data_IF_076363873574
#
_entry.id   IF_076363873574
#
_cell.length_a   1.000
_cell.length_b   1.000
_cell.length_c   1.000
_cell.angle_alpha   90.00
_cell.angle_beta   90.00
_cell.angle_gamma   90.00
#
_symmetry.space_group_name_H-M   'P 1'
#
loop_
_entity.id
_entity.type
_entity.pdbx_description
1 polymer ?
#
# COMPACT_ATOMS: atom_id res chain seq x y z
N UNK A 1 19.16 25.87 4.15
CA UNK A 1 18.58 26.72 2.91
C UNK A 1 19.28 25.59 1.46
N UNK A 2 18.88 24.78 1.55
CA UNK A 2 19.05 23.64 -0.42
C UNK A 2 17.53 23.26 -0.37
N UNK A 3 16.75 24.37 -0.47
CA UNK A 3 15.35 23.95 -1.68
C UNK A 3 15.68 23.02 -2.44
N UNK A 4 15.31 21.57 -2.32
CA UNK A 4 15.54 21.07 -3.62
C UNK A 4 14.01 21.13 -3.98
N UNK A 5 13.45 22.17 -4.57
CA UNK A 5 12.37 22.75 -5.67
C UNK A 5 13.23 22.02 -6.65
N UNK A 6 12.47 20.87 -7.09
CA UNK A 6 12.76 20.37 -8.28
C UNK A 6 11.80 21.26 -9.44
N UNK A 7 12.62 21.77 -10.23
CA UNK A 7 12.06 22.70 -11.52
C UNK A 7 11.54 21.72 -12.04
N UNK A 8 9.98 22.11 -12.40
CA UNK A 8 9.60 21.04 -13.08
C UNK A 8 10.45 20.68 -14.51
N UNK A 9 11.33 19.99 -14.90
CA UNK A 9 11.56 19.97 -16.90
C UNK A 9 10.78 20.65 -17.41
N UNK A 10 11.59 21.47 -18.58
CA UNK A 10 10.94 22.11 -19.53
C UNK A 10 10.42 21.20 -20.48
N UNK A 11 9.62 20.84 -20.44
CA UNK A 11 8.84 19.66 -21.20
C UNK A 11 7.50 19.22 -20.86
N UNK A 12 6.64 19.29 -21.89
CA UNK A 12 5.40 19.15 -22.13
C UNK A 12 4.52 18.61 -20.83
N UNK A 13 3.82 19.07 -20.03
CA UNK A 13 2.96 18.42 -19.18
C UNK A 13 2.02 17.64 -19.30
N UNK A 14 1.76 17.59 -21.14
CA UNK A 14 0.34 16.40 -21.59
C UNK A 14 1.74 15.14 -21.87
N UNK A 15 2.88 15.12 -21.72
CA UNK A 15 3.66 13.94 -22.14
C UNK A 15 3.30 12.82 -21.04
N UNK A 16 2.86 11.71 -21.87
CA UNK A 16 2.50 10.66 -21.09
C UNK A 16 3.38 10.11 -20.31
N UNK A 17 4.37 9.94 -21.53
CA UNK A 17 6.22 9.08 -20.88
C UNK A 17 6.87 9.85 -19.60
N UNK A 18 6.77 10.99 -20.02
CA UNK A 18 7.40 12.00 -19.08
C UNK A 18 6.35 12.12 -17.58
N UNK A 19 5.19 11.76 -17.61
CA UNK A 19 4.39 11.65 -16.66
C UNK A 19 3.99 10.30 -15.64
N UNK A 20 4.73 9.18 -16.80
CA UNK A 20 4.86 7.72 -15.90
C UNK A 20 6.43 7.60 -15.44
N UNK A 21 7.47 8.65 -15.87
CA UNK A 21 8.81 8.82 -15.27
C UNK A 21 8.49 9.31 -14.06
N UNK A 22 7.45 10.61 -14.34
CA UNK A 22 7.59 11.43 -12.77
C UNK A 22 6.83 10.50 -11.77
N UNK A 23 5.44 9.66 -12.28
CA UNK A 23 5.08 8.75 -10.78
C UNK A 23 5.76 8.19 -10.71
N UNK A 24 6.76 7.08 -11.60
CA UNK A 24 7.82 5.77 -10.97
C UNK A 24 8.91 6.27 -10.10
N UNK A 25 9.84 7.82 -10.24
CA UNK A 25 10.12 8.21 -9.14
C UNK A 25 10.00 9.31 -8.24
N UNK A 26 8.33 8.91 -8.10
CA UNK A 26 7.98 10.16 -6.96
C UNK A 26 7.89 9.21 -5.68
N UNK A 27 8.17 9.85 -4.68
CA UNK A 27 8.01 9.07 -2.92
C UNK A 27 6.59 8.74 -2.94
N UNK A 28 5.79 7.48 -2.11
CA UNK A 28 4.67 7.35 -2.19
C UNK A 28 4.70 8.18 -0.44
N UNK A 29 3.27 7.84 -0.70
CA UNK A 29 2.53 8.95 0.74
C UNK A 29 2.83 8.19 1.66
N UNK A 30 3.18 8.53 2.82
CA UNK A 30 3.74 8.30 3.97
C UNK A 30 2.94 8.79 5.65
N UNK A 31 1.99 7.96 6.07
CA UNK A 31 1.46 8.49 7.57
C UNK A 31 2.13 8.11 8.54
N UNK A 32 1.81 8.59 9.75
CA UNK A 32 2.03 8.42 11.12
C UNK A 32 0.64 8.66 11.99
N UNK A 33 0.07 7.96 12.69
CA UNK A 33 -1.24 8.43 13.57
C UNK A 33 -0.68 8.43 14.72
N UNK A 34 -0.66 9.17 15.89
CA UNK A 34 -0.51 9.69 16.69
C UNK A 34 -1.44 10.39 17.76
N UNK A 35 -1.71 9.63 19.35
CA UNK A 35 -2.55 10.12 20.35
C UNK A 35 -2.53 9.39 21.25
N UNK A 36 -2.99 9.66 22.37
CA UNK A 36 -3.13 8.52 23.38
C UNK A 36 -3.66 6.76 23.55
N UNK A 37 -2.57 6.18 24.36
CA UNK A 37 -3.19 4.25 24.11
C UNK A 37 -4.87 4.34 24.63
N UNK A 38 -5.52 3.97 23.84
CA UNK A 38 -6.55 3.09 23.46
C UNK A 38 -7.87 4.48 22.95
N UNK A 39 -7.11 5.26 21.86
CA UNK A 39 -7.94 6.78 21.09
C UNK A 39 -8.68 5.73 20.18
N UNK A 40 -8.19 4.85 19.66
CA UNK A 40 -9.58 4.09 18.24
C UNK A 40 -7.63 4.11 17.73
N UNK A 41 -6.82 5.02 17.11
CA UNK A 41 -5.93 4.85 16.01
C UNK A 41 -5.56 3.52 15.56
N UNK A 42 -5.63 2.63 16.15
CA UNK A 42 -5.01 1.20 15.34
C UNK A 42 -6.25 0.85 14.18
N UNK A 43 -7.57 1.13 15.06
CA UNK A 43 -8.71 1.22 13.93
C UNK A 43 -8.71 2.01 12.69
N UNK A 44 -8.57 3.04 13.22
CA UNK A 44 -8.47 4.16 12.11
C UNK A 44 -7.23 3.92 11.09
N UNK A 45 -6.29 3.55 11.63
CA UNK A 45 -4.95 3.52 10.62
C UNK A 45 -5.32 2.06 9.71
N UNK A 46 -5.69 1.13 10.50
CA UNK A 46 -6.14 -0.27 9.56
C UNK A 46 -7.51 0.25 8.29
N UNK A 47 -8.34 0.77 8.39
CA UNK A 47 -9.00 1.02 7.73
C UNK A 47 -8.49 2.52 6.40
N UNK A 48 -7.78 3.24 6.92
CA UNK A 48 -6.62 4.11 5.97
C UNK A 48 -6.04 3.38 5.48
N UNK A 49 -5.22 2.62 5.98
CA UNK A 49 -4.48 1.39 4.82
C UNK A 49 -5.01 1.03 3.79
N UNK A 50 -6.31 0.05 4.00
CA UNK A 50 -7.30 -0.49 3.28
C UNK A 50 -7.67 0.73 2.06
N UNK A 51 -8.67 1.67 2.57
CA UNK A 51 -8.71 3.01 1.80
C UNK A 51 -7.90 3.80 0.80
N UNK A 52 -6.41 3.80 1.25
CA UNK A 52 -5.39 4.61 0.68
C UNK A 52 -4.54 3.45 -0.20
N UNK A 53 -4.49 2.18 -0.11
CA UNK A 53 -3.82 1.40 -0.76
C UNK A 53 -2.60 1.12 -0.17
N UNK A 54 -1.89 1.68 0.78
CA UNK A 54 -0.87 1.31 1.42
C UNK A 54 -0.60 0.30 2.58
N UNK A 55 0.57 0.28 2.90
CA UNK A 55 1.08 -1.04 3.62
C UNK A 55 0.40 -0.48 5.47
N UNK A 56 -0.37 -1.02 6.38
CA UNK A 56 -0.53 -0.97 6.99
C UNK A 56 1.09 -1.78 8.30
N UNK A 57 1.67 -0.79 9.11
CA UNK A 57 2.60 -0.63 9.39
C UNK A 57 2.78 -0.94 11.35
N UNK A 58 2.36 -2.24 11.25
CA UNK A 58 1.98 -2.12 13.22
C UNK A 58 2.88 -3.67 13.74
N UNK A 59 3.34 -3.36 14.74
CA UNK A 59 4.35 -4.26 15.26
C UNK A 59 3.30 -5.82 15.32
N UNK A 60 2.21 -5.93 15.64
CA UNK A 60 1.60 -6.98 16.06
C UNK A 60 1.08 -7.12 14.37
N UNK A 61 0.74 -7.21 13.65
CA UNK A 61 0.52 -7.61 11.87
C UNK A 61 1.79 -7.64 12.21
N UNK A 62 2.54 -7.19 11.85
CA UNK A 62 4.41 -7.73 11.29
C UNK A 62 4.97 -9.06 11.87
N UNK A 63 4.60 -9.11 13.38
CA UNK A 63 4.18 -10.14 14.26
C UNK A 63 3.70 -11.78 13.74
N UNK A 64 2.56 -11.42 13.66
CA UNK A 64 1.58 -12.15 13.13
C UNK A 64 1.74 -12.44 11.67
N UNK A 65 2.29 -11.49 10.78
CA UNK A 65 2.49 -12.41 9.38
C UNK A 65 4.08 -13.15 9.59
N UNK A 66 4.83 -12.54 10.31
CA UNK A 66 6.05 -13.36 10.15
C UNK A 66 6.23 -14.79 10.68
N UNK A 67 4.80 -15.33 11.53
CA UNK A 67 4.66 -16.54 12.84
C UNK A 67 3.94 -17.69 11.54
N UNK A 68 2.90 -16.84 10.37
CA UNK A 68 1.87 -17.36 9.80
C UNK A 68 2.36 -17.82 8.15
N UNK A 69 3.89 -16.90 7.99
CA UNK A 69 4.29 -17.09 6.67
C UNK A 69 5.49 -18.27 7.23
N UNK A 70 5.99 -18.63 8.32
CA UNK A 70 6.89 -20.04 9.05
C UNK A 70 8.17 -19.09 8.82
N UNK A 71 8.30 -17.80 8.47
CA UNK A 71 9.96 -17.22 8.38
C UNK A 71 10.97 -17.57 9.92
N UNK A 72 12.01 -17.77 9.25
CA UNK A 72 13.47 -17.72 10.76
C UNK A 72 13.12 -16.53 11.42
N UNK A 73 12.35 -15.34 11.23
CA UNK A 73 12.43 -14.37 12.17
C UNK A 73 10.78 -14.79 12.87
N UNK A 74 9.58 -15.22 12.47
CA UNK A 74 8.34 -15.93 12.87
C UNK A 74 8.93 -17.19 13.75
N UNK A 75 9.68 -17.73 13.34
CA UNK A 75 9.70 -18.70 14.42
C UNK A 75 10.64 -18.67 15.76
N UNK A 76 11.82 -17.73 15.52
CA UNK A 76 12.04 -16.84 17.07
C UNK A 76 11.20 -16.32 17.87
N UNK A 77 10.56 -15.58 17.22
CA UNK A 77 9.35 -14.96 17.97
C UNK A 77 8.59 -16.00 18.43
N UNK A 78 8.25 -17.07 17.96
CA UNK A 78 7.02 -17.83 18.19
C UNK A 78 7.29 -18.91 19.51
N UNK A 79 9.11 -18.96 19.30
CA UNK A 79 9.83 -19.64 20.38
C UNK A 79 9.88 -18.84 21.82
N UNK A 80 10.04 -17.87 21.68
CA UNK A 80 9.98 -16.24 22.81
C UNK A 80 9.00 -16.58 23.45
N UNK A 81 7.34 -16.51 22.70
CA UNK A 81 6.50 -16.86 23.26
C UNK A 81 5.58 -17.94 23.57
N UNK A 82 6.33 -19.04 22.91
CA UNK A 82 6.04 -20.19 23.68
C UNK A 82 6.59 -20.38 25.55
N UNK A 83 7.20 -19.41 25.62
CA UNK A 83 8.36 -19.62 26.29
C UNK A 83 7.66 -18.97 27.54
N UNK A 84 6.93 -18.13 27.29
CA UNK A 84 5.87 -17.01 27.95
C UNK A 84 6.84 -15.76 28.44
N UNK A 85 8.10 -15.60 27.39
CA UNK A 85 8.62 -14.42 27.51
C UNK A 85 7.94 -13.08 26.65
N UNK A 86 8.27 -11.74 26.89
CA UNK A 86 8.12 -10.77 26.11
C UNK A 86 8.95 -10.84 24.86
N UNK A 87 8.86 -9.90 24.09
CA UNK A 87 9.38 -9.70 22.56
C UNK A 87 10.27 -8.17 23.01
N UNK A 88 11.30 -7.82 23.07
CA UNK A 88 12.17 -6.19 23.30
C UNK A 88 11.59 -5.41 22.47
N UNK A 89 11.65 -4.27 23.07
CA UNK A 89 11.24 -3.06 22.15
C UNK A 89 12.13 -2.95 21.13
N UNK A 90 13.78 -3.06 21.17
CA UNK A 90 14.89 -2.94 20.62
C UNK A 90 14.15 -4.02 19.00
N UNK A 91 13.84 -5.18 19.79
CA UNK A 91 13.53 -5.90 18.49
C UNK A 91 12.33 -5.66 17.89
N UNK A 92 11.00 -5.40 18.24
CA UNK A 92 10.18 -4.94 17.75
C UNK A 92 10.58 -3.45 16.74
N UNK A 93 10.71 -2.50 17.62
CA UNK A 93 11.81 -1.18 16.48
C UNK A 93 12.12 -1.90 15.49
N UNK A 94 12.69 -2.90 15.58
CA UNK A 94 13.95 -3.42 14.19
C UNK A 94 13.27 -3.66 13.40
N UNK A 95 12.09 -4.30 13.52
CA UNK A 95 10.81 -5.14 12.73
C UNK A 95 10.45 -4.34 12.08
N UNK A 96 9.36 -2.82 12.70
CA UNK A 96 9.24 -2.09 12.30
C UNK A 96 9.99 -1.40 11.12
N UNK A 97 11.10 -1.17 11.70
CA UNK A 97 12.44 -0.27 10.60
C UNK A 97 11.75 -1.66 9.14
N UNK A 98 12.20 -2.38 9.28
CA UNK A 98 13.34 -3.31 8.39
C UNK A 98 11.52 -3.87 7.53
N UNK A 99 10.50 -3.73 8.07
CA UNK A 99 9.31 -3.24 6.88
C UNK A 99 8.52 -2.01 6.63
N UNK A 100 9.52 -0.66 6.81
CA UNK A 100 9.59 0.23 6.57
C UNK A 100 10.50 0.55 5.45
N UNK A 101 11.48 0.14 5.28
CA UNK A 101 12.16 -0.18 4.37
C UNK A 101 12.24 -1.72 2.67
N UNK A 102 10.95 -2.53 3.07
CA UNK A 102 10.38 -3.25 2.21
C UNK A 102 10.06 -2.64 1.16
N UNK A 103 10.49 -3.49 -0.14
CA UNK A 103 9.93 -2.90 -1.53
C UNK A 103 8.16 -2.64 -1.61
N UNK A 104 7.80 -3.11 -0.90
CA UNK A 104 5.99 -3.15 -1.10
C UNK A 104 5.98 -1.83 -0.57
N UNK A 105 6.36 -1.19 0.63
CA UNK A 105 6.54 0.22 1.45
C UNK A 105 6.85 1.20 0.64
N UNK A 106 7.93 0.68 0.05
CA UNK A 106 8.69 1.97 -1.09
C UNK A 106 7.56 2.55 -2.56
N UNK A 107 7.17 1.31 -2.85
CA UNK A 107 5.78 1.70 -3.70
C UNK A 107 4.38 2.12 -3.40
N UNK A 108 3.77 1.16 -2.23
CA UNK A 108 2.41 1.78 -1.89
C UNK A 108 2.84 2.89 -0.85
N UNK A 109 3.72 2.76 -0.42
CA UNK A 109 3.83 3.80 1.44
C UNK A 109 3.11 3.32 2.15
N UNK A 110 3.12 3.58 3.42
CA UNK A 110 3.10 3.05 4.52
C UNK A 110 1.71 4.44 5.67
N UNK A 111 1.61 3.63 6.61
CA UNK A 111 0.75 4.25 7.49
C UNK A 111 1.18 3.39 8.55
N UNK A 112 1.96 4.16 9.51
CA UNK A 112 2.65 3.97 10.61
C UNK A 112 1.45 4.13 12.36
N UNK A 113 1.35 3.08 12.97
CA UNK A 113 0.92 3.24 14.38
C UNK A 113 1.64 2.33 14.95
N UNK A 114 1.98 2.64 16.47
CA UNK A 114 2.34 1.92 17.52
C UNK A 114 3.95 3.05 18.04
N UNK A 115 4.21 3.42 17.34
CA UNK A 115 5.77 4.53 17.28
C UNK A 115 4.93 5.45 17.54
N UNK A 116 5.65 6.68 18.52
CA UNK A 116 6.65 5.96 19.38
C UNK A 116 6.10 5.03 20.59
N UNK A 117 6.83 4.20 21.24
CA UNK A 117 6.58 3.30 22.11
C UNK A 117 7.07 4.04 23.20
N UNK A 118 6.10 4.06 24.41
CA UNK A 118 6.05 4.96 25.57
C UNK A 118 6.55 3.59 26.67
N UNK A 119 7.68 3.54 26.57
CA UNK A 119 8.32 2.43 27.46
C UNK A 119 10.03 3.48 28.50
N UNK A 120 10.10 3.37 29.66
CA UNK A 120 11.35 3.58 30.32
C UNK A 120 12.53 2.88 30.32
N UNK A 121 12.47 1.72 29.91
CA UNK A 121 13.36 0.76 29.84
C UNK A 121 13.72 0.81 28.33
N UNK A 122 13.39 1.71 27.41
CA UNK A 122 14.25 1.69 25.82
C UNK A 122 14.51 3.14 25.58
N UNK A 123 14.56 3.49 24.35
CA UNK A 123 14.77 5.05 23.91
C UNK A 123 13.82 5.71 24.18
N UNK A 124 14.18 6.92 24.15
CA UNK A 124 13.50 8.21 24.55
C UNK A 124 12.45 8.25 23.00
N UNK A 125 11.16 8.91 23.91
CA UNK A 125 10.29 9.32 22.43
C UNK A 125 11.25 10.27 21.73
N UNK A 126 11.91 11.26 22.27
CA UNK A 126 12.50 12.01 21.61
C UNK A 126 13.27 11.03 20.10
N UNK A 127 14.30 10.07 20.84
CA UNK A 127 15.05 9.87 20.14
C UNK A 127 14.19 8.69 19.04
N UNK A 128 13.53 8.36 19.53
CA UNK A 128 12.65 7.50 18.72
C UNK A 128 11.92 8.32 17.19
N UNK A 129 11.62 9.98 17.66
CA UNK A 129 10.71 10.75 16.63
C UNK A 129 12.25 11.38 15.50
N UNK A 130 13.32 11.45 15.90
CA UNK A 130 14.61 12.04 15.38
C UNK A 130 15.17 10.59 14.03
N UNK A 131 15.03 9.45 15.05
CA UNK A 131 15.06 8.49 13.43
C UNK A 131 14.08 7.82 12.85
N UNK A 132 12.67 8.15 13.41
CA UNK A 132 11.38 8.24 12.16
C UNK A 132 12.06 9.87 11.15
N UNK A 133 12.03 10.75 11.64
CA UNK A 133 12.10 11.35 10.67
C UNK A 133 13.73 11.41 9.69
N UNK A 134 14.29 10.78 10.33
CA UNK A 134 15.67 10.10 9.58
C UNK A 134 15.57 8.80 8.78
N UNK A 135 14.49 8.40 8.49
CA UNK A 135 13.86 7.48 7.32
C UNK A 135 13.66 7.97 5.86
N UNK A 136 14.74 7.32 4.97
CA UNK A 136 14.31 7.75 3.29
C UNK A 136 13.08 7.73 3.17
N UNK A 137 12.12 7.04 3.70
CA UNK A 137 10.57 7.44 3.61
C UNK A 137 10.14 7.88 5.09
N UNK A 138 11.02 8.97 5.01
CA UNK A 138 9.53 9.70 6.51
C UNK A 138 8.36 10.05 6.05
N UNK A 139 7.86 9.79 7.29
CA UNK A 139 6.23 10.30 7.49
C UNK A 139 5.94 11.61 6.97
N UNK A 140 5.42 11.86 5.84
CA UNK A 140 4.40 13.45 5.11
C UNK A 140 3.31 14.06 5.44
N UNK A 141 2.61 12.82 6.39
CA UNK A 141 1.31 13.39 7.05
C UNK A 141 1.48 12.58 8.26
N UNK A 142 0.99 13.60 9.34
CA UNK A 142 0.63 13.33 10.99
C UNK A 142 -1.13 13.43 11.07
N UNK A 143 -1.50 12.03 11.48
CA UNK A 143 -3.10 12.20 12.03
C UNK A 143 -2.71 12.34 13.44
N UNK A 144 -3.45 13.12 14.29
CA UNK A 144 -2.98 13.18 15.75
C UNK A 144 -4.50 13.35 15.69
N UNK A 145 -4.76 12.21 16.81
CA UNK A 145 -6.05 11.94 17.58
C UNK A 145 -6.45 12.34 19.13
N UNK A 146 -6.85 13.73 19.13
CA UNK A 146 -6.87 14.35 20.57
C UNK A 146 -8.43 14.01 21.24
N UNK A 147 -7.64 13.67 22.85
CA UNK A 147 -9.33 13.24 22.93
C UNK A 147 -8.69 13.30 24.59
N UNK A 148 -9.99 14.19 25.40
CA UNK A 148 -9.74 14.18 26.88
C UNK A 148 -9.64 12.81 28.00
N UNK A 149 -9.00 12.83 28.77
CA UNK A 149 -8.72 11.59 29.63
C UNK A 149 -9.88 11.02 29.97
N UNK A 150 -10.73 11.81 30.41
CA UNK A 150 -12.59 11.37 30.86
C UNK A 150 -13.10 10.23 29.75
N UNK A 151 -13.06 11.09 28.83
CA UNK A 151 -13.68 10.20 27.55
C UNK A 151 -12.55 9.31 27.26
N UNK A 152 -11.31 9.38 27.41
CA UNK A 152 -10.48 8.35 26.94
C UNK A 152 -10.70 6.99 27.83
N UNK A 153 -11.59 7.11 29.43
CA UNK A 153 -11.48 6.45 30.18
C UNK A 153 -13.01 5.82 30.21
N UNK A 154 -13.84 6.27 29.32
CA UNK A 154 -15.06 5.86 29.05
C UNK A 154 -14.99 5.27 28.15
N UNK A 155 -13.97 5.15 26.92
CA UNK A 155 -13.82 4.72 25.88
C UNK A 155 -13.22 3.25 26.15
N UNK A 156 -12.13 3.41 26.69
CA UNK A 156 -11.37 1.70 27.11
C UNK A 156 -12.20 0.78 27.91
N UNK A 157 -12.73 1.41 28.82
CA UNK A 157 -14.03 0.51 29.62
C UNK A 157 -14.87 0.23 28.78
N UNK A 158 -15.53 0.75 28.07
CA UNK A 158 -16.50 0.43 26.66
C UNK A 158 -16.17 -0.74 25.82
N UNK A 159 -14.68 -0.64 25.42
CA UNK A 159 -13.64 -1.36 24.21
C UNK A 159 -13.73 -2.77 24.95
N UNK A 160 -13.98 -3.72 24.08
CA UNK A 160 -13.65 -5.24 23.88
C UNK A 160 -12.80 -5.47 22.72
N UNK A 161 -12.17 -6.21 22.81
CA UNK A 161 -10.98 -7.10 22.20
C UNK A 161 -11.91 -8.35 21.60
N UNK A 162 -11.90 -9.33 20.01
CA UNK A 162 -12.35 -10.21 19.32
C UNK A 162 -10.78 -11.50 20.02
N UNK A 163 -11.14 -12.61 20.68
CA UNK A 163 -9.86 -13.53 20.94
C UNK A 163 -9.51 -14.18 20.18
N UNK A 164 -10.02 -14.16 18.37
CA UNK A 164 -9.35 -14.57 17.39
C UNK A 164 -8.76 -13.37 16.61
N UNK A 165 -8.95 -12.38 16.46
CA UNK A 165 -8.13 -11.34 15.39
C UNK A 165 -7.82 -10.74 15.95
N UNK A 166 -8.04 -9.96 17.30
CA UNK A 166 -7.61 -8.93 18.23
C UNK A 166 -7.95 -8.16 17.88
N UNK A 167 -9.14 -7.59 17.37
CA UNK A 167 -9.68 -6.66 16.94
C UNK A 167 -10.37 -5.59 18.23
N UNK A 168 -10.43 -4.42 18.16
CA UNK A 168 -11.26 -3.75 19.00
C UNK A 168 -12.02 -2.95 19.13
N UNK A 169 -13.33 -3.66 19.35
CA UNK A 169 -14.78 -3.03 19.56
C UNK A 169 -15.34 -2.33 20.40
N UNK A 170 -16.06 -0.54 19.89
CA UNK A 170 -16.40 0.01 21.11
C UNK A 170 -18.16 0.05 21.39
N UNK A 171 -18.23 0.14 22.56
CA UNK A 171 -19.89 0.45 23.02
C UNK A 171 -20.44 0.43 21.56
N UNK A 172 -19.98 1.79 21.57
CA UNK A 172 -21.54 1.69 20.26
C UNK A 172 -21.55 0.56 19.29
N UNK A 173 -20.48 -0.24 18.96
CA UNK A 173 -20.62 -1.18 18.28
C UNK A 173 -20.92 -2.73 18.37
N UNK A 174 -20.62 -2.82 19.46
CA UNK A 174 -21.01 -4.37 20.51
C UNK A 174 -22.57 -4.63 20.81
N UNK A 175 -22.71 -2.76 21.34
CA UNK A 175 -23.91 -2.58 21.96
C UNK A 175 -24.86 -1.99 21.35
N UNK A 176 -24.81 -1.84 20.02
CA UNK A 176 -25.45 -1.47 18.96
C UNK A 176 -27.55 -1.68 19.76
N UNK A 177 -28.06 -1.08 19.45
CA UNK A 177 -29.97 -1.33 20.12
C UNK A 177 -29.67 -1.61 18.38
N UNK A 178 -30.71 -2.62 18.12
CA UNK A 178 -31.63 -3.29 16.50
C UNK A 178 -31.94 -1.99 16.19
N UNK A 179 -31.84 -0.95 14.86
CA UNK A 179 -32.81 -0.13 14.54
C UNK A 179 -34.03 -0.58 14.76
N UNK A 180 -34.53 0.97 15.12
CA UNK A 180 -36.02 0.84 15.65
C UNK A 180 -37.18 0.85 14.05
N UNK A 181 -37.29 -0.18 13.43
CA UNK A 181 -38.12 0.22 12.33
C UNK A 181 -39.13 0.58 12.28
N UNK A 182 -39.39 1.33 11.89
CA UNK A 182 -40.55 2.83 12.47
C UNK A 182 -41.45 2.38 11.20
N UNK A 183 -42.81 2.24 11.46
CA UNK A 183 -43.58 1.84 10.57
C UNK A 183 -43.71 2.36 9.30
N UNK A 184 -43.42 3.71 9.44
CA UNK A 184 -43.23 4.90 8.01
C UNK A 184 -42.55 4.19 6.94
N UNK A 185 -41.51 3.56 7.25
CA UNK A 185 -40.77 2.85 6.13
C UNK A 185 -41.05 2.16 5.06
N UNK A 186 -42.30 1.52 5.57
CA UNK A 186 -43.04 0.25 4.47
C UNK A 186 -43.32 1.04 2.91
N UNK A 187 -43.97 2.17 3.00
CA UNK A 187 -45.12 2.42 2.16
C UNK A 187 -43.96 3.46 0.91
N UNK A 188 -42.83 3.77 0.76
CA UNK A 188 -42.24 4.16 -0.16
C UNK A 188 -41.72 3.43 -0.94
N UNK A 189 -42.22 2.36 -1.60
CA UNK A 189 -41.25 1.42 -2.32
C UNK A 189 -41.94 1.58 -3.97
N UNK A 190 -41.60 2.52 -5.16
CA UNK A 190 -42.01 1.80 -6.22
C UNK A 190 -41.21 3.07 -7.04
N UNK A 191 -40.53 2.75 -7.93
CA UNK A 191 -40.11 3.71 -9.04
C UNK A 191 -38.62 4.54 -8.68
N UNK A 192 -37.55 3.94 -9.45
CA UNK A 192 -36.19 4.39 -10.05
C UNK A 192 -35.62 2.57 -10.77
N UNK A 193 -35.56 3.15 -11.83
CA UNK A 193 -35.22 2.46 -12.98
C UNK A 193 -33.24 2.13 -12.59
N UNK A 194 -32.70 1.51 -12.84
CA UNK A 194 -31.12 0.54 -12.68
C UNK A 194 -30.61 1.07 -14.42
N UNK A 195 -29.86 2.28 -14.04
CA UNK A 195 -28.43 2.46 -14.75
C UNK A 195 -27.41 1.89 -14.66
N UNK A 196 -26.99 1.34 -14.59
CA UNK A 196 -25.27 0.14 -14.54
C UNK A 196 -24.53 0.43 -15.11
N UNK A 197 -23.62 1.63 -13.95
CA UNK A 197 -22.44 2.61 -14.12
C UNK A 197 -21.72 1.53 -13.22
N UNK A 198 -20.50 0.61 -13.82
CA UNK A 198 -19.44 0.01 -12.84
C UNK A 198 -18.67 1.26 -13.05
N UNK A 199 -18.38 1.78 -11.72
CA UNK A 199 -17.59 2.61 -10.78
C UNK A 199 -17.13 1.86 -10.27
N UNK A 200 -15.42 1.25 -9.71
CA UNK A 200 -14.86 0.51 -8.77
C UNK A 200 -15.21 1.31 -7.57
N UNK A 201 -16.80 0.37 -6.95
CA UNK A 201 -17.19 0.68 -5.61
C UNK A 201 -15.64 -0.20 -4.96
N UNK A 202 -15.34 0.37 -3.82
CA UNK A 202 -14.48 -0.17 -2.70
C UNK A 202 -15.48 -0.24 -2.27
N UNK A 203 -15.71 -1.52 -1.98
CA UNK A 203 -16.18 -2.17 -0.96
C UNK A 203 -15.86 -1.38 0.41
N UNK A 204 -16.43 -0.53 0.91
CA UNK A 204 -16.11 -0.07 2.09
C UNK A 204 -16.56 -0.92 2.69
N UNK A 205 -15.99 -1.72 3.97
CA UNK A 205 -16.56 -2.23 4.93
C UNK A 205 -17.52 -1.40 5.83
N UNK A 206 -18.26 -1.07 5.44
CA UNK A 206 -19.70 -0.13 6.36
C UNK A 206 -18.91 -0.31 7.68
N UNK A 207 -19.32 -0.12 8.75
CA UNK A 207 -18.92 0.04 10.68
C UNK A 207 -20.41 -0.96 10.66
N UNK A 208 -20.76 -2.42 9.62
CA UNK A 208 -21.50 -3.00 9.97
C UNK A 208 -21.56 -3.83 11.25
N UNK A 209 -22.69 -4.67 11.18
CA UNK A 209 -23.24 -5.18 12.52
C UNK A 209 -22.27 -6.33 12.80
N UNK A 210 -21.71 -6.57 13.79
CA UNK A 210 -20.40 -7.23 14.53
C UNK A 210 -21.65 -8.84 14.19
N UNK A 211 -20.65 -9.78 13.66
CA UNK A 211 -21.57 -11.15 13.41
C UNK A 211 -21.88 -11.56 14.66
N UNK A 212 -22.50 -12.70 14.71
CA UNK A 212 -23.10 -12.98 15.78
C UNK A 212 -22.10 -13.69 17.00
N UNK A 213 -21.18 -14.53 16.08
CA UNK A 213 -19.83 -14.88 16.33
C UNK A 213 -18.83 -14.15 17.55
N UNK A 214 -18.68 -13.21 16.37
CA UNK A 214 -18.05 -12.03 16.93
C UNK A 214 -18.07 -11.30 17.96
N UNK A 215 -19.75 -11.29 18.31
CA UNK A 215 -20.16 -11.09 19.58
C UNK A 215 -20.18 -11.69 20.67
N UNK A 216 -19.98 -13.24 20.58
CA UNK A 216 -19.98 -13.96 21.49
C UNK A 216 -18.44 -14.53 22.05
N UNK A 217 -17.50 -13.81 21.58
CA UNK A 217 -16.27 -13.72 21.70
C UNK A 217 -15.19 -12.80 21.93
N UNK A 218 -16.14 -11.72 22.03
CA UNK A 218 -15.81 -10.44 22.60
C UNK A 218 -15.16 -10.59 24.33
N UNK A 219 -14.07 -10.25 24.71
CA UNK A 219 -13.65 -10.11 26.01
C UNK A 219 -12.94 -8.83 26.22
N UNK A 220 -13.01 -8.52 27.76
CA UNK A 220 -12.37 -7.74 28.23
C UNK A 220 -10.87 -7.61 28.21
N UNK A 221 -10.05 -7.12 27.99
CA UNK A 221 -8.60 -6.73 28.10
C UNK A 221 -8.17 -6.45 29.84
N UNK A 222 -7.03 -6.94 30.58
CA UNK A 222 -6.45 -6.13 31.34
C UNK A 222 -6.35 -4.63 31.53
N UNK A 223 -6.14 -4.18 30.57
CA UNK A 223 -5.25 -3.43 29.71
C UNK A 223 -6.57 -1.72 30.04
N UNK A 224 -7.48 -2.29 29.66
CA UNK A 224 -8.47 -1.56 29.65
C UNK A 224 -9.56 -1.81 31.10
N UNK A 225 -8.74 -1.83 32.36
CA UNK A 225 -8.99 -1.62 34.02
C UNK A 225 -9.16 -0.33 33.86
N UNK A 226 -9.64 0.53 35.34
CA UNK A 226 -9.40 1.54 35.11
C UNK A 226 -7.73 2.32 35.74
N UNK A 227 -7.06 1.12 36.68
CA UNK A 227 -5.86 1.36 37.18
C UNK A 227 -4.84 1.08 36.09
N UNK A 228 -4.69 0.41 35.00
CA UNK A 228 -3.84 0.60 34.15
C UNK A 228 -4.44 1.79 33.15
N UNK A 229 -5.49 2.03 33.12
CA UNK A 229 -6.06 3.75 31.82
C UNK A 229 -5.31 4.55 32.75
N UNK A 230 -5.05 4.51 34.50
CA UNK A 230 -4.89 6.07 34.81
C UNK A 230 -3.08 5.72 34.69
N UNK A 231 -2.57 4.99 34.88
CA UNK A 231 -1.62 4.48 35.15
C UNK A 231 -0.70 5.23 33.26
N UNK A 232 -1.45 4.40 32.29
CA UNK A 232 -0.49 4.38 31.01
C UNK A 232 -0.92 5.95 30.32
N UNK A 233 -1.98 6.74 30.96
CA UNK A 233 -2.37 8.12 30.44
C UNK A 233 -1.05 9.01 31.05
N UNK A 234 -0.91 8.55 32.43
CA UNK A 234 -0.10 9.17 33.31
C UNK A 234 1.49 9.55 32.33
N UNK A 235 1.75 7.95 32.57
CA UNK A 235 3.25 7.79 31.59
C UNK A 235 3.38 8.31 30.32
N UNK A 236 2.17 8.31 29.59
CA UNK A 236 1.81 9.13 28.01
C UNK A 236 2.22 10.20 28.19
N UNK A 237 1.46 11.34 29.61
CA UNK A 237 1.84 12.97 29.95
C UNK A 237 2.88 12.67 30.34
N UNK A 238 3.87 12.33 31.13
CA UNK A 238 4.99 12.25 31.82
C UNK A 238 6.58 12.36 30.37
N UNK A 239 6.46 11.23 29.77
CA UNK A 239 7.11 10.78 29.19
C UNK A 239 7.03 11.40 27.65
N UNK A 240 6.05 11.04 26.86
CA UNK A 240 5.46 11.46 25.20
C UNK A 240 4.72 12.61 24.92
N UNK A 241 4.31 13.70 25.70
CA UNK A 241 3.59 14.43 25.55
C UNK A 241 4.08 15.91 24.93
N UNK A 242 5.17 16.07 25.92
CA UNK A 242 6.03 17.07 25.48
C UNK A 242 6.78 16.91 24.15
N UNK A 243 7.99 15.59 23.62
CA UNK A 243 8.54 15.36 22.37
C UNK A 243 7.37 15.39 21.71
N UNK A 244 6.18 14.78 21.39
CA UNK A 244 4.94 14.73 20.68
C UNK A 244 4.59 16.09 19.80
N UNK A 245 4.34 16.94 20.91
CA UNK A 245 4.09 18.41 20.69
C UNK A 245 5.08 18.98 19.76
N UNK A 246 6.58 19.07 20.51
CA UNK A 246 7.51 19.60 19.70
C UNK A 246 7.41 19.20 18.35
N UNK A 247 7.19 17.79 17.98
CA UNK A 247 7.15 16.87 16.95
C UNK A 247 6.13 17.51 15.94
N UNK A 248 4.81 17.59 16.80
CA UNK A 248 3.63 18.31 15.86
C UNK A 248 3.86 19.70 15.71
N UNK A 249 4.37 20.58 16.13
CA UNK A 249 5.12 22.23 15.98
C UNK A 249 5.90 22.31 15.17
N UNK A 250 7.07 21.38 15.08
CA UNK A 250 8.09 21.70 13.93
C UNK A 250 7.66 20.80 12.51
N UNK A 251 6.56 20.33 12.31
CA UNK A 251 5.98 19.83 10.69
C UNK A 251 4.97 20.42 10.50
N UNK A 252 4.68 20.92 9.09
CA UNK A 252 4.33 21.18 8.39
C UNK A 252 2.92 20.95 8.53
N UNK A 253 2.33 22.34 8.87
CA UNK A 253 1.23 22.55 9.74
C UNK A 253 -0.28 22.03 8.17
N UNK A 254 0.32 22.39 7.07
CA UNK A 254 -0.56 21.76 5.74
C UNK A 254 -0.79 20.43 5.98
N UNK A 255 0.09 19.70 6.31
CA UNK A 255 0.05 17.93 6.73
C UNK A 255 0.12 17.77 7.82
N UNK A 256 -0.92 18.30 8.33
CA UNK A 256 -1.30 17.85 10.15
C UNK A 256 -2.81 18.00 10.26
N UNK A 257 -2.91 16.97 10.80
CA UNK A 257 -4.17 16.31 10.47
C UNK A 257 -5.00 16.22 11.93
N UNK A 258 -5.45 17.28 12.74
CA UNK A 258 -6.00 16.69 14.22
C UNK A 258 -7.39 16.51 13.54
N UNK A 259 -7.64 14.99 14.68
CA UNK A 259 -8.86 14.75 14.72
C UNK A 259 -9.34 14.94 16.38
N UNK A 260 -10.64 14.78 16.34
CA UNK A 260 -11.93 15.11 17.76
C UNK A 260 -11.78 13.90 18.08
N UNK A 261 -11.09 13.00 18.84
CA UNK A 261 -11.35 11.58 19.28
C UNK A 261 -12.30 11.15 19.94
N UNK A 262 -13.29 12.32 20.22
CA UNK A 262 -14.47 11.93 20.56
C UNK A 262 -15.58 11.14 19.83
N UNK A 263 -15.65 11.30 18.88
CA UNK A 263 -16.26 11.15 17.90
C UNK A 263 -15.96 9.30 17.03
N UNK A 264 -16.99 9.36 16.72
CA UNK A 264 -16.80 7.54 16.45
C UNK A 264 -15.74 7.25 15.49
N UNK A 265 -15.09 5.91 15.27
CA UNK A 265 -14.72 5.80 14.10
C UNK A 265 -15.15 6.10 12.79
N UNK A 266 -16.27 6.02 12.94
CA UNK A 266 -16.80 6.17 11.30
C UNK A 266 -16.58 7.37 11.20
N UNK A 267 -16.57 8.58 12.06
CA UNK A 267 -16.88 10.03 11.52
C UNK A 267 -15.23 10.48 11.61
N UNK A 268 -14.42 9.64 12.35
CA UNK A 268 -13.35 10.32 12.10
C UNK A 268 -12.68 10.08 10.49
N UNK A 269 -12.80 8.70 10.92
CA UNK A 269 -12.55 8.04 8.91
C UNK A 269 -13.19 8.46 8.25
N UNK A 270 -14.26 9.54 8.02
CA UNK A 270 -15.09 10.24 6.91
C UNK A 270 -14.26 11.63 7.28
N UNK A 271 -14.18 12.13 8.15
CA UNK A 271 -12.91 13.28 8.48
C UNK A 271 -12.05 13.38 7.65
N UNK A 272 -11.15 12.66 8.04
CA UNK A 272 -9.85 11.96 7.69
C UNK A 272 -9.64 11.83 6.16
N UNK A 273 -10.63 11.16 5.10
CA UNK A 273 -10.25 10.64 3.84
C UNK A 273 -11.18 11.73 3.52
N UNK A 274 -12.03 12.95 4.10
CA UNK A 274 -12.30 14.34 3.13
C UNK A 274 -11.27 15.36 3.51
N UNK A 275 -10.89 15.35 4.12
CA UNK A 275 -9.67 16.20 4.56
C UNK A 275 -8.25 15.60 3.09
N UNK A 276 -8.03 14.23 3.36
CA UNK A 276 -6.97 13.79 2.46
C UNK A 276 -7.10 13.81 0.88
N UNK A 277 -8.44 13.97 0.17
CA UNK A 277 -9.25 14.17 -0.80
C UNK A 277 -9.33 15.45 -1.19
N UNK A 278 -8.94 16.43 -0.32
CA UNK A 278 -8.64 17.87 -0.65
C UNK A 278 -7.22 18.27 -0.79
N UNK A 279 -6.41 17.14 -0.77
CA UNK A 279 -5.19 17.45 -1.13
C UNK A 279 -4.44 16.89 -2.33
N UNK A 280 -3.84 17.80 -3.45
CA UNK A 280 -3.66 16.96 -4.48
C UNK A 280 -2.28 16.15 -4.09
N UNK A 281 -2.25 14.70 -3.18
CA UNK A 281 -1.70 13.92 -3.60
C UNK A 281 -2.05 12.55 -4.25
N UNK A 282 -1.20 11.82 -4.50
CA UNK A 282 -1.67 10.70 -5.38
C UNK A 282 -1.40 9.67 -4.67
N UNK A 283 -2.61 8.63 -4.79
CA UNK A 283 -2.59 7.50 -4.47
C UNK A 283 -1.89 6.37 -5.04
N UNK A 284 -1.44 5.23 -4.30
CA UNK A 284 -0.41 4.34 -4.70
C UNK A 284 -1.32 3.74 -6.10
N UNK A 285 -0.48 3.20 -7.73
CA UNK A 285 -1.05 2.92 -8.37
C UNK A 285 -0.59 1.12 -8.15
N UNK A 286 -2.21 0.51 -7.72
CA UNK A 286 -2.11 -0.72 -7.73
C UNK A 286 -2.20 -1.84 -8.66
N UNK A 287 -0.87 -2.89 -8.89
CA UNK A 287 -0.67 -3.56 -10.38
C UNK A 287 -2.50 -4.91 -9.80
N UNK A 288 -2.86 -4.88 -11.06
CA UNK A 288 -3.92 -5.84 -10.91
C UNK A 288 -3.46 -7.41 -12.42
N UNK A 289 -4.14 -8.24 -11.44
CA UNK A 289 -3.94 -9.25 -12.80
C UNK A 289 -4.92 -9.11 -13.91
N UNK A 290 -4.58 -8.95 -14.83
CA UNK A 290 -5.35 -8.74 -15.93
C UNK A 290 -6.04 -10.35 -16.35
N UNK A 291 -5.97 -11.22 -15.94
CA UNK A 291 -6.77 -13.11 -15.96
C UNK A 291 -7.05 -13.42 -14.75
N UNK A 292 -8.33 -13.67 -14.92
CA UNK A 292 -9.12 -14.71 -13.21
C UNK A 292 -8.12 -15.91 -13.45
N UNK A 293 -7.84 -16.62 -12.43
CA UNK A 293 -7.18 -17.70 -12.05
C UNK A 293 -8.52 -18.88 -12.74
N UNK A 294 -9.76 -18.87 -12.72
CA UNK A 294 -11.02 -19.29 -13.14
C UNK A 294 -11.07 -19.47 -14.65
N UNK A 295 -10.03 -18.55 -15.55
CA UNK A 295 -10.42 -18.09 -16.90
C UNK A 295 -9.62 -19.24 -17.65
N UNK A 296 -10.15 -19.54 -18.85
CA UNK A 296 -9.59 -20.59 -19.73
C UNK A 296 -7.92 -20.10 -19.91
N UNK A 297 -6.99 -20.96 -19.95
CA UNK A 297 -5.38 -20.65 -19.96
C UNK A 297 -5.33 -20.32 -21.74
N UNK A 298 -4.66 -19.36 -21.90
CA UNK A 298 -4.69 -19.09 -23.30
C UNK A 298 -3.10 -19.81 -23.86
N UNK A 299 -3.55 -20.16 -24.68
CA UNK A 299 -2.32 -21.14 -25.42
C UNK A 299 -0.93 -20.56 -25.55
N UNK A 300 0.10 -21.22 -25.16
CA UNK A 300 1.57 -21.00 -24.73
C UNK A 300 1.95 -19.93 -25.76
N UNK A 301 1.64 -20.92 -27.31
CA UNK A 301 2.21 -20.67 -28.43
C UNK A 301 1.68 -19.42 -29.46
N UNK A 302 0.45 -19.05 -28.41
CA UNK A 302 0.10 -17.76 -29.09
C UNK A 302 1.30 -16.56 -29.83
N UNK A 303 0.74 -15.80 -31.14
CA UNK A 303 1.19 -15.05 -31.58
C UNK A 303 1.40 -13.96 -30.69
N UNK A 304 2.25 -13.42 -30.38
CA UNK A 304 2.29 -12.18 -29.61
C UNK A 304 1.48 -10.90 -30.45
N UNK A 305 1.36 -10.09 -30.90
CA UNK A 305 0.13 -9.46 -31.49
C UNK A 305 -1.09 -9.58 -30.89
N UNK A 306 -1.64 -10.92 -31.16
CA UNK A 306 -2.99 -11.55 -30.77
C UNK A 306 -3.14 -11.64 -29.66
N UNK A 307 -1.88 -12.23 -28.31
CA UNK A 307 -2.19 -12.14 -27.75
C UNK A 307 -2.08 -10.72 -26.74
N UNK A 308 -1.89 -9.75 -26.97
CA UNK A 308 -1.46 -8.44 -26.62
C UNK A 308 -3.11 -7.94 -26.62
N UNK A 309 -4.08 -8.27 -28.31
CA UNK A 309 -5.45 -7.44 -28.30
C UNK A 309 -6.13 -8.48 -27.79
N UNK A 310 -6.32 -9.67 -27.14
CA UNK A 310 -6.84 -10.34 -26.73
C UNK A 310 -6.76 -9.94 -24.68
N UNK A 311 -5.54 -9.60 -24.15
CA UNK A 311 -5.42 -9.20 -22.87
C UNK A 311 -5.66 -7.66 -23.06
N UNK A 312 -5.90 -6.77 -23.87
CA UNK A 312 -6.21 -5.56 -23.77
C UNK A 312 -8.01 -5.44 -23.79
N UNK A 313 -8.52 -6.89 -24.28
CA UNK A 313 -9.91 -6.47 -23.79
C UNK A 313 -10.36 -6.93 -22.61
N UNK A 314 -9.60 -7.44 -21.83
CA UNK A 314 -9.65 -8.18 -20.53
C UNK A 314 -9.98 -6.61 -19.40
N UNK A 315 -10.50 -6.86 -18.44
CA UNK A 315 -11.25 -6.24 -17.19
C UNK A 315 -10.62 -4.50 -17.73
N UNK A 316 -11.37 -3.87 -18.16
CA UNK A 316 -11.59 -2.50 -18.45
C UNK A 316 -11.36 -1.72 -17.29
N UNK A 317 -10.04 -0.84 -17.54
CA UNK A 317 -9.77 0.16 -16.16
C UNK A 317 -11.04 1.03 -16.26
N UNK A 318 -11.98 1.57 -17.24
CA UNK A 318 -12.88 2.08 -17.20
C UNK A 318 -14.22 1.84 -18.74
N UNK A 319 -15.34 1.90 -18.66
CA UNK A 319 -16.14 2.05 -20.12
C UNK A 319 -15.65 2.62 -20.76
N UNK A 320 -15.12 1.30 -22.00
CA UNK A 320 -14.34 1.78 -23.25
C UNK A 320 -12.68 2.06 -23.48
N UNK A 321 -12.40 2.35 -21.71
CA UNK A 321 -10.49 1.95 -22.00
C UNK A 321 -10.65 0.91 -21.88
N UNK A 322 -9.23 0.77 -22.20
CA UNK A 322 -8.40 0.07 -23.18
C UNK A 322 -6.83 -0.45 -22.67
N UNK A 323 -6.73 -1.42 -22.37
CA UNK A 323 -4.99 -1.76 -21.59
C UNK A 323 -3.93 -1.08 -22.99
N UNK A 324 -3.47 -0.58 -22.63
CA UNK A 324 -2.04 -0.10 -23.92
C UNK A 324 -1.15 -1.13 -23.65
N UNK A 325 -0.31 -1.32 -24.73
CA UNK A 325 0.83 -1.76 -24.56
C UNK A 325 2.57 -1.09 -23.84
N UNK A 326 2.90 -1.84 -23.14
CA UNK A 326 4.02 -1.71 -22.58
C UNK A 326 5.18 -1.41 -23.48
N UNK A 327 5.93 -0.99 -23.11
CA UNK A 327 7.37 -0.84 -23.59
C UNK A 327 7.88 -2.53 -23.93
N UNK A 328 7.48 -3.26 -22.75
CA UNK A 328 8.25 -4.50 -22.83
C UNK A 328 7.45 -5.37 -24.06
N UNK A 329 6.22 -5.08 -24.63
CA UNK A 329 5.28 -6.06 -25.03
C UNK A 329 5.76 -7.63 -24.36
N UNK A 330 6.20 -8.59 -25.29
CA UNK A 330 6.00 -10.02 -24.52
C UNK A 330 7.29 -10.30 -23.47
N UNK A 331 8.16 -9.35 -23.27
CA UNK A 331 9.44 -9.25 -22.67
C UNK A 331 9.00 -9.06 -20.69
N UNK A 332 9.90 -10.05 -20.17
CA UNK A 332 9.18 -10.07 -18.56
C UNK A 332 10.56 -8.99 -18.21
N UNK A 333 9.41 -7.94 -17.34
CA UNK A 333 10.63 -6.70 -16.90
C UNK A 333 11.54 -7.11 -15.74
N UNK A 334 11.21 -8.15 -14.92
CA UNK A 334 11.21 -8.46 -13.56
C UNK A 334 12.66 -9.28 -14.33
N UNK A 335 12.53 -10.02 -15.46
CA UNK A 335 13.84 -11.21 -15.58
C UNK A 335 14.54 -10.47 -16.44
N UNK A 336 14.28 -9.36 -16.97
CA UNK A 336 15.31 -8.53 -17.84
C UNK A 336 16.13 -7.06 -16.97
N UNK A 337 15.69 -7.12 -15.50
CA UNK A 337 16.35 -6.63 -14.66
C UNK A 337 17.19 -7.50 -14.40
N UNK A 338 16.68 -8.70 -13.90
CA UNK A 338 17.87 -9.31 -13.64
C UNK A 338 18.82 -10.06 -14.49
N UNK A 339 19.11 -9.76 -15.51
CA UNK A 339 20.26 -9.99 -17.03
C UNK A 339 19.57 -11.20 -17.64
N UNK A 340 17.99 -11.47 -17.35
CA UNK A 340 17.65 -12.51 -18.35
C UNK A 340 16.54 -12.23 -19.60
N UNK A 341 16.78 -12.30 -20.56
CA UNK A 341 15.97 -12.60 -21.49
C UNK A 341 14.90 -13.28 -21.85
N UNK A 342 13.65 -13.17 -20.98
CA UNK A 342 12.53 -14.34 -20.94
C UNK A 342 11.64 -13.58 -21.63
N UNK A 343 10.31 -14.22 -22.52
CA UNK A 343 9.18 -13.98 -22.56
C UNK A 343 8.22 -14.66 -21.58
N UNK A 344 7.20 -13.48 -21.18
CA UNK A 344 6.61 -13.75 -20.44
C UNK A 344 4.86 -14.79 -21.16
N UNK A 345 4.81 -15.71 -20.13
CA UNK A 345 3.41 -16.25 -20.17
C UNK A 345 2.27 -15.61 -20.13
N UNK A 346 1.15 -16.11 -21.40
CA UNK A 346 0.24 -15.21 -21.09
C UNK A 346 -0.51 -14.99 -19.70
N UNK A 347 -0.83 -16.39 -18.80
CA UNK A 347 -1.55 -16.63 -17.72
C UNK A 347 -0.85 -15.41 -16.57
N UNK A 348 0.29 -15.36 -16.66
CA UNK A 348 1.01 -13.86 -16.04
C UNK A 348 1.17 -12.74 -16.31
N UNK A 349 0.20 -12.19 -16.76
CA UNK A 349 -0.66 -10.78 -17.25
C UNK A 349 -0.52 -9.71 -16.79
N UNK A 350 -0.31 -8.85 -16.06
CA UNK A 350 -0.76 -8.10 -15.26
C UNK A 350 -0.99 -6.45 -15.79
N UNK A 351 -1.44 -5.55 -15.27
CA UNK A 351 -1.83 -4.28 -15.58
C UNK A 351 -0.94 -3.49 -14.74
N UNK A 352 -0.32 -2.46 -14.94
CA UNK A 352 0.16 -1.35 -13.82
C UNK A 352 0.23 -0.21 -14.93
N UNK A 353 -0.22 1.20 -14.70
CA UNK A 353 -0.47 2.74 -14.87
C UNK A 353 -1.10 2.52 -16.72
N UNK A 354 -2.02 1.87 -16.57
CA UNK A 354 -2.80 1.91 -17.72
C UNK A 354 -1.99 0.84 -18.92
N UNK A 355 -0.82 0.30 -18.20
CA UNK A 355 0.02 -0.83 -19.87
C UNK A 355 0.05 -2.16 -18.97
N UNK A 356 0.15 -3.13 -19.75
CA UNK A 356 0.16 -4.43 -19.63
C UNK A 356 1.70 -4.71 -19.77
N UNK A 357 2.13 -5.44 -19.09
CA UNK A 357 3.29 -6.52 -18.88
C UNK A 357 3.20 -8.03 -18.65
N UNK A 358 3.65 -8.83 -18.79
CA UNK A 358 3.58 -10.13 -19.40
C UNK A 358 4.83 -10.91 -18.88
N UNK A 359 5.03 -11.40 -17.43
CA UNK A 359 5.51 -12.31 -16.58
C UNK A 359 6.31 -13.52 -16.91
N UNK A 360 7.24 -14.16 -16.83
CA UNK A 360 7.70 -15.15 -17.05
C UNK A 360 7.73 -16.26 -16.20
N UNK A 361 6.90 -15.90 -15.33
CA UNK A 361 6.74 -17.02 -13.94
C UNK A 361 6.10 -16.36 -12.45
N UNK A 362 5.43 -17.10 -11.63
CA UNK A 362 5.02 -16.66 -10.47
C UNK A 362 5.85 -15.60 -9.75
N UNK A 363 7.30 -16.52 -9.37
CA UNK A 363 8.14 -15.52 -8.64
C UNK A 363 8.07 -14.11 -9.05
N UNK A 364 8.23 -14.06 -10.69
CA UNK A 364 8.09 -12.56 -10.85
C UNK A 364 7.52 -11.90 -10.86
N UNK A 365 6.11 -12.41 -10.64
CA UNK A 365 4.90 -11.90 -10.83
C UNK A 365 4.93 -11.15 -9.71
N UNK A 366 5.20 -12.27 -8.39
CA UNK A 366 4.77 -11.62 -7.25
C UNK A 366 5.97 -10.68 -6.74
N UNK A 367 7.43 -10.70 -7.10
CA UNK A 367 7.87 -9.66 -7.46
C UNK A 367 7.08 -8.41 -7.53
N UNK A 368 6.98 -7.89 -9.06
CA UNK A 368 6.53 -7.05 -9.69
C UNK A 368 5.34 -6.64 -8.72
N UNK A 369 4.18 -7.19 -8.60
CA UNK A 369 3.06 -6.70 -7.52
C UNK A 369 3.71 -5.86 -6.74
N UNK A 370 4.69 -6.58 -5.71
CA UNK A 370 4.94 -6.04 -5.05
C UNK A 370 5.59 -4.80 -4.92
N UNK A 371 6.86 -4.25 -5.83
CA UNK A 371 7.44 -3.03 -6.92
C UNK A 371 7.35 -2.75 -7.76
N UNK A 372 6.22 -2.57 -8.77
CA UNK A 372 6.61 -2.70 -10.11
C UNK A 372 7.87 -1.40 -10.35
N UNK A 373 8.14 -0.51 -9.86
CA UNK A 373 8.75 0.88 -9.77
C UNK A 373 10.73 0.41 -10.30
N UNK A 374 11.06 -0.38 -9.18
CA UNK A 374 11.99 -0.95 -9.34
C UNK A 374 12.05 -1.64 -10.94
N UNK A 375 11.53 -1.95 -11.33
CA UNK A 375 11.91 -3.16 -12.98
C UNK A 375 11.43 -2.13 -13.63
N UNK A 376 10.71 -0.99 -13.87
CA UNK A 376 10.20 -0.10 -15.01
C UNK A 376 11.64 1.05 -15.16
N UNK A 377 11.95 1.03 -13.57
CA UNK A 377 12.98 2.94 -13.73
C UNK A 377 14.39 1.87 -14.65
N UNK A 378 14.92 2.73 -15.21
CA UNK A 378 16.56 2.85 -15.63
C UNK A 378 17.46 2.66 -14.21
N UNK A 379 18.53 2.25 -14.72
CA UNK A 379 19.20 1.81 -15.91
C UNK A 379 18.78 0.35 -16.17
N UNK A 380 18.64 -0.44 -17.06
CA UNK A 380 18.42 -1.46 -17.45
C UNK A 380 19.21 -1.42 -18.75
N UNK A 381 19.70 -3.31 -19.15
CA UNK A 381 20.49 -3.57 -20.63
C UNK A 381 19.36 -2.92 -21.28
N UNK A 382 19.75 -2.33 -22.14
CA UNK A 382 18.31 -2.27 -23.35
C UNK A 382 18.55 -3.27 -24.24
N UNK A 383 17.08 -3.55 -24.00
CA UNK A 383 17.06 -5.02 -25.43
C UNK A 383 17.76 -4.58 -26.51
N UNK A 384 18.70 -5.57 -27.05
CA UNK A 384 19.68 -5.34 -27.99
C UNK A 384 18.91 -4.83 -29.31
N UNK A 385 19.64 -3.53 -29.63
CA UNK A 385 18.94 -2.62 -30.88
C UNK A 385 18.53 -3.83 -31.94
N UNK A 386 17.28 -3.82 -32.68
CA UNK A 386 17.44 -4.85 -33.70
C UNK A 386 17.27 -3.68 -35.31
N UNK A 387 18.00 -3.46 -35.78
CA UNK A 387 18.52 -2.76 -36.85
C UNK A 387 18.01 -3.53 -38.12
N UNK A 388 17.21 -3.02 -39.35
CA UNK A 388 16.66 -3.09 -39.94
C UNK A 388 16.94 -2.59 -41.54
N UNK A 389 18.13 -3.01 -42.11
CA UNK A 389 18.36 -2.19 -43.49
C UNK A 389 17.74 -2.50 -44.79
N UNK A 390 16.83 -1.56 -44.96
CA UNK A 390 16.03 -1.93 -46.19
C UNK A 390 16.84 -0.46 -47.23
N UNK A 391 16.12 -1.37 -48.54
CA UNK A 391 16.85 -0.50 -50.12
C UNK A 391 16.67 -1.82 -51.12
N UNK A 392 16.33 -1.02 -52.40
CA UNK A 392 16.45 -1.52 -53.46
C UNK A 392 17.31 -2.47 -53.88
N UNK A 393 17.12 -3.49 -54.95
CA UNK A 393 18.45 -4.41 -55.49
C UNK A 393 19.75 -3.64 -55.35
N UNK A 394 20.55 -4.09 -55.16
CA UNK A 394 21.80 -3.41 -55.39
C UNK A 394 22.23 -2.27 -54.33
N UNK A 395 21.19 -1.60 -53.91
CA UNK A 395 21.38 -0.16 -52.96
C UNK A 395 22.56 -0.54 -51.79
N UNK A 396 23.53 -1.35 -51.88
CA UNK A 396 24.37 -1.49 -50.82
C UNK A 396 23.89 -2.10 -49.45
N UNK A 397 22.69 -2.26 -49.37
CA UNK A 397 22.25 -2.45 -47.96
C UNK A 397 22.91 -4.06 -47.18
N UNK A 398 22.98 -4.76 -48.01
CA UNK A 398 24.02 -6.31 -47.37
C UNK A 398 25.14 -5.63 -46.95
N UNK A 399 25.87 -4.49 -47.61
CA UNK A 399 27.66 -4.05 -47.29
C UNK A 399 27.10 -3.44 -46.26
N UNK A 400 26.10 -2.34 -46.05
CA UNK A 400 26.29 -1.31 -44.53
C UNK A 400 25.75 -2.67 -43.37
N UNK A 401 24.95 -3.48 -43.76
CA UNK A 401 24.67 -4.21 -42.67
C UNK A 401 25.71 -5.23 -41.90
N UNK A 402 26.38 -5.54 -42.81
CA UNK A 402 27.75 -6.55 -42.35
C UNK A 402 28.86 -5.33 -41.92
N UNK A 403 28.91 -4.08 -42.10
CA UNK A 403 29.69 -2.95 -41.70
C UNK A 403 29.04 -3.12 -40.49
N UNK A 404 27.73 -2.73 -39.82
CA UNK A 404 27.25 -2.40 -38.79
C UNK A 404 27.64 -3.72 -38.07
N UNK A 405 27.37 -5.02 -38.24
CA UNK A 405 27.71 -5.80 -37.33
C UNK A 405 28.87 -6.00 -37.11
N UNK A 406 29.58 -5.88 -37.75
CA UNK A 406 31.40 -5.64 -38.05
C UNK A 406 31.65 -4.53 -36.81
N UNK A 407 31.16 -3.38 -36.83
CA UNK A 407 31.73 -2.81 -35.74
C UNK A 407 30.77 -3.06 -34.31
N UNK A 408 29.82 -3.17 -34.66
CA UNK A 408 29.26 -3.85 -33.18
C UNK A 408 29.22 -4.96 -32.47
N UNK A 409 29.73 -5.81 -33.48
CA UNK A 409 30.25 -7.36 -33.06
C UNK A 409 28.51 -8.45 -32.52
N UNK A 410 27.81 -8.22 -33.45
CA UNK A 410 26.51 -8.80 -33.29
C UNK A 410 26.34 -10.24 -34.38
N UNK A 411 26.01 -10.58 -34.34
CA UNK A 411 25.06 -11.45 -35.21
C UNK A 411 24.38 -11.74 -36.33
N UNK A 412 24.80 -11.33 -37.66
CA UNK A 412 23.81 -11.14 -39.11
C UNK A 412 23.23 -12.66 -38.85
N UNK A 413 21.79 -12.49 -38.66
CA UNK A 413 20.86 -13.49 -39.35
C UNK A 413 20.09 -12.61 -40.25
N UNK A 414 20.92 -13.26 -41.72
CA UNK A 414 19.51 -13.30 -42.99
C UNK A 414 18.39 -13.45 -43.27
N UNK A 415 17.66 -13.48 -43.29
CA UNK A 415 15.68 -13.19 -43.14
C UNK A 415 15.91 -12.41 -44.55
N UNK A 416 15.05 -12.92 -45.65
CA UNK A 416 14.68 -12.89 -47.02
C UNK A 416 15.87 -12.94 -48.07
N UNK A 417 15.26 -13.89 -48.45
CA UNK A 417 15.72 -14.46 -50.11
C UNK A 417 14.37 -13.61 -51.24
#
# INVERSE_FOLDING_TARGET
IITDEMDPPNGDPYDEDVTEQNFLRSKPTCFVILGKPGSGKTTLARKLSQYWRCEFVHATDIITREIELSTPVGEKIQQVLMNGESLNNDFIFQLIREKVISPEVAHYGYILDGLPIVDDGFLSVQEQIELIQSWKLKPDIIINIKIPDQDLSIRRKGTKVDSLTGDSYGRSVWNAAPPKITKDDLEEGEDEEEEEGEEEQVVMEEFNEIDKDTKQRLVNTPENQSNFVESSNKLFKDVALVPIEDYLADHNQQYLIELDGKNSPQTLFQQLVSKLDSYSIRRPAVPSRLQNPDEEELPDEIETEELLRTLAAYQHPAPRYRWRRSKWGRLCPVALKEGNILQGKPDLAVSFLDKMYILSSPEAMTKFLKNPRSYLLPPMPAAPCKIAVLGSPISGKTTTSNEIAKKYNVFGNKIFS
#
